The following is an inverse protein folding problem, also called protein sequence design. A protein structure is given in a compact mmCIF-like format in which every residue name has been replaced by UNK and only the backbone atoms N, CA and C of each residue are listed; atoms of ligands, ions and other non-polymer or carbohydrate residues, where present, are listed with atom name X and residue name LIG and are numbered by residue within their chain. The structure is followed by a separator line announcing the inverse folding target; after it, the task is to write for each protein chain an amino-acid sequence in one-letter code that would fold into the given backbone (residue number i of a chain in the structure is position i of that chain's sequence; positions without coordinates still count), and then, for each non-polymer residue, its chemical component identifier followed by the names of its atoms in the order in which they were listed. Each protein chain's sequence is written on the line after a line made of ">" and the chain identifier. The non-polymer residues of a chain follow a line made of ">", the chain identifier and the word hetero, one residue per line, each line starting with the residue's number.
data_IF_092332651461
#
_entry.id   IF_092332651461
#
_cell.length_a   1.000
_cell.length_b   1.000
_cell.length_c   1.000
_cell.angle_alpha   90.00
_cell.angle_beta   90.00
_cell.angle_gamma   90.00
#
_symmetry.space_group_name_H-M   'P 1'
#
loop_
_entity.id
_entity.type
_entity.pdbx_description
1 polymer ?
#
# COMPACT_ATOMS: atom_id res chain seq x y z
N UNK A 1 5.89 9.47 12.44
CA UNK A 1 5.58 7.89 12.52
C UNK A 1 4.02 7.47 12.06
N UNK A 2 3.18 8.05 12.79
CA UNK A 2 1.90 7.98 13.00
C UNK A 2 0.65 8.21 11.57
N UNK A 3 1.77 8.57 10.47
CA UNK A 3 1.54 9.15 8.98
C UNK A 3 0.85 7.31 7.78
N UNK A 4 1.61 5.96 8.50
CA UNK A 4 1.59 5.33 7.77
C UNK A 4 0.98 4.30 8.19
N UNK A 5 0.55 4.31 9.90
CA UNK A 5 -0.80 3.09 10.38
C UNK A 5 -1.83 3.41 9.98
N UNK A 6 -2.09 4.33 9.33
CA UNK A 6 -3.69 4.97 8.84
C UNK A 6 -4.00 3.91 7.64
N UNK A 7 -2.80 3.75 6.75
CA UNK A 7 -2.54 3.76 5.45
C UNK A 7 -3.62 1.88 5.13
N UNK A 8 -3.23 1.23 6.14
CA UNK A 8 -3.60 -0.38 6.22
C UNK A 8 -5.20 -0.32 6.56
N UNK A 9 -5.70 0.55 7.62
CA UNK A 9 -7.49 0.39 8.14
C UNK A 9 -8.10 1.45 6.98
N UNK A 10 -7.67 2.32 6.15
CA UNK A 10 -8.20 3.33 5.45
C UNK A 10 -8.79 2.81 3.90
N UNK A 11 -8.33 1.52 3.61
CA UNK A 11 -8.72 1.03 2.08
C UNK A 11 -9.62 0.65 2.37
N UNK A 12 -10.62 -0.10 2.59
CA UNK A 12 -11.76 -0.11 2.91
C UNK A 12 -12.43 0.80 2.61
N UNK A 13 -12.50 2.19 2.89
CA UNK A 13 -13.30 3.22 2.51
C UNK A 13 -12.92 4.67 1.99
N UNK A 14 -12.00 4.19 0.99
CA UNK A 14 -11.55 5.18 -0.03
C UNK A 14 -11.94 5.34 -1.33
N UNK A 15 -13.07 4.69 -1.39
CA UNK A 15 -13.69 5.17 -3.15
C UNK A 15 -14.94 6.22 -2.88
N UNK A 16 -15.06 7.02 -1.74
CA UNK A 16 -15.65 7.97 -2.09
C UNK A 16 -15.05 9.51 -1.99
N UNK A 17 -14.23 9.94 -3.09
CA UNK A 17 -14.18 11.37 -3.58
C UNK A 17 -14.54 11.46 -4.56
N UNK A 18 -15.63 12.27 -5.17
CA UNK A 18 -16.59 13.06 -5.90
C UNK A 18 -15.77 14.29 -5.86
N UNK A 19 -14.84 14.75 -6.64
CA UNK A 19 -13.64 16.09 -7.22
C UNK A 19 -15.41 17.00 -7.04
N UNK A 20 -16.22 17.25 -6.51
CA UNK A 20 -16.77 18.53 -6.51
C UNK A 20 -15.92 19.53 -6.56
N UNK A 21 -15.64 20.58 -7.85
CA UNK A 21 -15.24 21.89 -8.32
C UNK A 21 -16.38 22.64 -7.65
N UNK A 22 -16.05 23.61 -6.94
CA UNK A 22 -16.82 24.76 -6.39
C UNK A 22 -15.71 25.65 -5.84
N UNK A 23 -15.43 26.62 -7.57
CA UNK A 23 -14.70 27.97 -7.29
C UNK A 23 -15.89 29.21 -6.79
N UNK A 24 -15.28 29.87 -5.33
CA UNK A 24 -15.40 30.64 -5.09
C UNK A 24 -14.22 31.77 -4.50
N UNK A 25 -14.03 32.88 -5.24
CA UNK A 25 -13.45 34.30 -5.01
C UNK A 25 -13.38 35.15 -3.83
N UNK A 26 -12.45 35.27 -3.19
CA UNK A 26 -12.22 36.87 -2.49
C UNK A 26 -11.86 36.75 -1.44
N UNK A 27 -10.79 37.93 -1.49
CA UNK A 27 -9.89 38.53 -0.63
C UNK A 27 -9.24 38.50 0.41
N UNK A 28 -8.37 39.09 0.30
CA UNK A 28 -7.03 40.01 1.34
C UNK A 28 -7.68 40.52 2.94
N UNK A 29 -6.71 40.55 3.66
CA UNK A 29 -5.44 41.58 4.24
C UNK A 29 -4.96 41.28 4.95
N UNK A 30 -3.72 41.76 4.18
CA UNK A 30 -2.44 42.58 5.18
C UNK A 30 -2.52 42.25 6.73
N UNK A 31 -1.42 42.37 7.55
CA UNK A 31 -0.64 42.88 8.70
C UNK A 31 0.64 42.30 9.13
N UNK A 32 1.55 43.03 8.55
CA UNK A 32 3.42 43.17 9.50
C UNK A 32 3.45 42.20 10.99
N UNK A 33 4.90 42.41 10.44
CA UNK A 33 5.96 41.81 11.19
C UNK A 33 6.38 43.22 12.27
N UNK A 34 6.74 43.18 13.57
CA UNK A 34 8.88 43.71 13.28
C UNK A 34 9.29 42.41 14.33
N UNK A 35 10.51 42.85 14.02
CA UNK A 35 11.45 42.19 14.17
C UNK A 35 11.96 42.91 15.81
N UNK A 36 12.72 42.49 16.22
CA UNK A 36 14.04 42.53 17.34
C UNK A 36 14.30 41.90 18.12
N UNK A 37 15.54 41.46 18.21
CA UNK A 37 16.85 42.06 18.36
C UNK A 37 17.68 41.69 19.94
N UNK A 38 18.59 41.39 20.13
CA UNK A 38 19.57 41.87 20.66
C UNK A 38 20.19 40.56 21.67
N UNK A 39 21.43 39.83 21.67
CA UNK A 39 22.72 39.75 21.86
C UNK A 39 23.13 39.37 23.18
N UNK A 40 24.04 38.91 23.30
CA UNK A 40 25.14 38.47 24.09
C UNK A 40 25.79 37.61 25.30
N UNK A 41 26.69 37.18 25.10
CA UNK A 41 28.16 36.36 26.23
C UNK A 41 27.72 35.90 27.12
N UNK A 42 28.36 34.71 27.29
CA UNK A 42 29.96 34.18 26.49
C UNK A 42 30.60 33.66 27.74
N UNK A 43 31.49 32.79 27.49
CA UNK A 43 32.94 31.99 28.62
C UNK A 43 32.30 30.81 28.80
N UNK A 44 32.92 29.82 28.35
CA UNK A 44 34.88 29.30 28.64
C UNK A 44 34.26 27.60 29.37
N UNK A 45 34.79 26.80 28.85
CA UNK A 45 35.84 25.81 29.60
C UNK A 45 35.34 25.43 30.65
N UNK A 46 35.43 23.59 30.67
CA UNK A 46 36.93 22.86 30.58
C UNK A 46 35.96 21.47 30.34
N UNK A 47 36.79 20.48 29.84
CA UNK A 47 36.99 19.47 29.32
C UNK A 47 37.35 18.89 31.15
N UNK A 48 37.46 17.60 30.89
CA UNK A 48 37.93 16.58 30.90
C UNK A 48 37.60 15.07 29.99
N UNK A 49 38.79 14.99 29.26
CA UNK A 49 38.85 13.92 28.91
C UNK A 49 38.16 12.60 29.08
N UNK A 50 37.59 11.59 28.79
CA UNK A 50 37.16 10.24 29.01
C UNK A 50 37.38 9.56 27.71
N UNK A 51 38.46 8.87 28.04
CA UNK A 51 39.21 7.53 27.34
C UNK A 51 37.56 6.74 25.71
N UNK A 52 38.36 6.87 25.07
CA UNK A 52 37.63 6.14 23.83
C UNK A 52 37.70 4.13 24.53
N UNK A 53 37.04 3.96 25.00
CA UNK A 53 36.76 2.38 25.58
C UNK A 53 36.56 1.98 23.63
N UNK A 54 37.52 1.62 23.21
CA UNK A 54 37.04 0.99 21.87
C UNK A 54 36.07 -0.68 22.35
N UNK A 55 34.62 -0.33 21.84
CA UNK A 55 33.48 -1.21 21.61
C UNK A 55 34.35 -2.47 20.78
N UNK A 56 34.83 -3.52 21.02
CA UNK A 56 35.15 -4.98 20.63
C UNK A 56 33.42 -5.36 19.50
N UNK A 57 33.92 -5.02 18.14
CA UNK A 57 33.33 -5.87 17.36
C UNK A 57 33.30 -6.98 17.76
N UNK A 58 31.88 -7.75 17.75
CA UNK A 58 31.86 -9.05 18.40
C UNK A 58 31.81 -9.71 16.72
N UNK A 59 32.89 -10.70 16.78
CA UNK A 59 33.30 -11.29 15.83
C UNK A 59 32.11 -12.81 15.57
N UNK A 60 31.43 -12.57 14.12
CA UNK A 60 30.29 -13.74 14.29
C UNK A 60 30.95 -15.01 14.46
N UNK A 61 29.89 -15.31 15.57
CA UNK A 61 30.05 -16.72 16.00
C UNK A 61 28.97 -17.75 14.84
N UNK A 62 29.69 -18.82 14.51
CA UNK A 62 28.96 -19.64 13.90
C UNK A 62 28.19 -20.64 13.90
N UNK A 63 27.78 -20.64 15.07
CA UNK A 63 26.39 -21.03 15.83
C UNK A 63 25.26 -20.01 16.31
N UNK A 64 24.53 -19.64 15.42
CA UNK A 64 23.59 -18.39 15.37
C UNK A 64 22.40 -18.85 15.97
N UNK A 65 21.97 -19.20 16.92
CA UNK A 65 20.67 -19.80 17.11
C UNK A 65 19.91 -18.56 17.05
N UNK A 66 18.82 -18.44 16.43
CA UNK A 66 17.58 -17.21 16.11
C UNK A 66 17.76 -16.67 17.53
N UNK A 67 17.57 -15.11 17.34
CA UNK A 67 16.88 -14.74 18.83
C UNK A 67 15.62 -15.35 18.90
N UNK A 68 14.93 -14.79 20.33
CA UNK A 68 13.53 -15.13 20.72
C UNK A 68 12.28 -13.88 19.50
N UNK A 69 12.67 -12.83 19.33
CA UNK A 69 12.03 -12.03 18.26
C UNK A 69 12.01 -12.33 17.02
N UNK A 70 13.21 -12.76 16.61
CA UNK A 70 13.44 -13.43 15.19
C UNK A 70 12.65 -15.00 15.02
N UNK A 71 12.63 -15.95 16.15
CA UNK A 71 11.80 -16.60 16.28
C UNK A 71 10.19 -16.31 16.25
N UNK A 72 9.88 -15.62 17.25
CA UNK A 72 8.71 -15.02 17.14
C UNK A 72 7.58 -14.02 16.09
N UNK A 73 8.70 -13.05 15.78
CA UNK A 73 8.76 -12.40 14.34
C UNK A 73 8.23 -13.50 12.97
N UNK A 74 8.94 -14.77 13.28
CA UNK A 74 8.53 -15.61 11.93
C UNK A 74 7.27 -16.66 12.16
N UNK A 75 6.87 -17.20 13.62
CA UNK A 75 5.94 -17.55 13.72
C UNK A 75 4.56 -16.47 13.42
N UNK A 76 5.02 -15.52 13.64
CA UNK A 76 3.50 -14.30 13.42
C UNK A 76 3.86 -14.46 11.55
N UNK A 77 4.74 -14.02 11.65
CA UNK A 77 4.41 -13.93 9.94
C UNK A 77 4.08 -14.97 9.18
N UNK A 78 4.24 -17.10 9.84
CA UNK A 78 3.74 -17.58 9.14
C UNK A 78 2.28 -17.52 9.41
N UNK A 79 1.85 -17.07 10.60
CA UNK A 79 0.13 -16.98 11.21
C UNK A 79 -0.44 -16.18 10.05
N UNK A 80 -0.13 -14.97 9.89
CA UNK A 80 -0.55 -14.25 8.69
C UNK A 80 -0.75 -14.86 7.37
N UNK A 81 0.34 -15.39 6.65
CA UNK A 81 0.20 -15.97 5.66
C UNK A 81 -0.72 -16.98 5.39
N UNK A 82 -1.31 -17.60 6.61
CA UNK A 82 -2.14 -18.68 6.64
C UNK A 82 -3.74 -18.40 6.60
N UNK A 83 -3.60 -16.97 6.62
CA UNK A 83 -5.01 -16.67 6.79
C UNK A 83 -5.33 -15.43 5.86
N UNK A 84 -4.26 -14.83 5.54
CA UNK A 84 -4.59 -13.98 4.79
C UNK A 84 -3.11 -13.86 3.45
N UNK A 85 -3.52 -13.34 2.30
CA UNK A 85 -2.30 -12.55 1.28
C UNK A 85 -1.39 -11.50 1.61
N UNK A 86 -0.16 -11.46 1.36
CA UNK A 86 0.52 -10.61 1.96
C UNK A 86 1.91 -10.01 0.77
N UNK A 87 2.07 -9.04 0.12
CA UNK A 87 3.24 -8.65 -0.26
C UNK A 87 4.68 -8.46 0.69
N UNK A 88 5.97 -8.96 0.28
CA UNK A 88 6.73 -9.01 1.32
C UNK A 88 7.02 -7.61 1.74
N UNK A 89 7.11 -6.25 1.58
CA UNK A 89 6.96 -5.44 1.83
C UNK A 89 6.11 -5.09 2.93
N UNK A 90 4.61 -5.65 2.85
CA UNK A 90 3.35 -5.65 3.35
C UNK A 90 3.77 -6.04 4.58
N UNK A 91 4.15 -7.33 4.84
CA UNK A 91 4.34 -8.12 5.88
C UNK A 91 5.36 -7.60 6.57
N UNK A 92 6.68 -7.18 6.23
CA UNK A 92 7.60 -6.35 6.64
C UNK A 92 6.77 -5.21 7.90
N UNK A 93 5.99 -4.42 6.90
CA UNK A 93 5.34 -3.02 7.49
C UNK A 93 4.10 -3.52 8.60
N UNK A 94 3.60 -4.85 8.35
CA UNK A 94 2.42 -5.56 9.19
C UNK A 94 3.70 -5.85 11.08
N UNK A 95 4.55 -6.43 10.45
CA UNK A 95 5.28 -6.82 11.85
C UNK A 95 6.15 -5.52 12.25
N UNK A 96 6.50 -4.50 11.52
CA UNK A 96 6.94 -3.36 12.37
C UNK A 96 6.03 -2.57 13.46
N UNK A 97 4.54 -2.97 12.54
CA UNK A 97 3.50 -2.05 13.33
C UNK A 97 3.12 -2.91 14.75
N UNK A 98 3.69 -4.35 14.79
CA UNK A 98 3.39 -4.57 15.85
C UNK A 98 4.38 -4.86 16.99
N UNK A 99 4.88 -4.09 16.60
CA UNK A 99 6.18 -3.38 16.88
C UNK A 99 7.60 -4.54 17.04
N UNK A 100 8.00 -5.76 16.21
CA UNK A 100 8.68 -6.48 15.68
C UNK A 100 10.29 -4.94 15.72
N UNK A 101 11.58 -5.03 15.26
CA UNK A 101 12.33 -4.47 14.71
C UNK A 101 12.62 -4.89 13.37
N UNK A 102 13.05 -3.59 13.05
CA UNK A 102 13.21 -4.03 11.13
C UNK A 102 14.09 -5.25 10.44
N UNK A 103 14.78 -5.78 11.89
CA UNK A 103 15.82 -6.74 11.44
C UNK A 103 15.30 -8.15 11.64
N UNK A 104 14.42 -7.83 12.88
CA UNK A 104 13.38 -9.13 13.42
C UNK A 104 12.39 -9.56 11.90
N UNK A 105 11.22 -8.22 11.40
CA UNK A 105 10.62 -8.36 10.82
C UNK A 105 11.00 -8.99 8.77
N UNK A 106 12.23 -8.23 9.10
CA UNK A 106 12.85 -8.89 7.30
C UNK A 106 13.19 -10.06 7.71
N UNK A 107 14.19 -10.78 9.16
CA UNK A 107 14.57 -11.76 9.12
C UNK A 107 13.38 -12.59 8.88
N UNK A 108 12.35 -12.68 9.27
CA UNK A 108 11.13 -13.37 9.08
C UNK A 108 10.54 -13.35 8.00
N UNK A 109 10.63 -12.39 7.19
CA UNK A 109 9.63 -12.53 5.83
C UNK A 109 10.53 -13.40 4.99
N UNK A 110 11.98 -13.21 5.34
CA UNK A 110 12.51 -13.62 4.31
C UNK A 110 12.83 -15.10 4.60
N UNK A 111 12.31 -15.92 5.63
CA UNK A 111 12.46 -17.14 6.56
C UNK A 111 11.59 -17.63 5.88
N UNK A 112 10.60 -17.23 6.18
CA UNK A 112 8.97 -17.95 6.18
C UNK A 112 8.68 -18.78 4.96
N UNK A 113 9.28 -18.70 3.68
CA UNK A 113 8.75 -19.82 2.79
C UNK A 113 8.15 -19.16 1.60
N UNK A 114 7.67 -17.99 1.45
CA UNK A 114 6.42 -17.81 1.17
C UNK A 114 6.95 -17.24 -0.30
N UNK A 115 6.07 -17.48 -1.61
CA UNK A 115 6.18 -17.57 -2.89
C UNK A 115 5.30 -16.05 -3.03
N UNK A 116 5.89 -15.29 -3.37
CA UNK A 116 5.02 -13.58 -3.36
C UNK A 116 4.36 -13.98 -4.15
N UNK A 117 4.74 -14.44 -5.66
CA UNK A 117 3.69 -14.43 -6.94
C UNK A 117 2.44 -15.38 -6.52
N UNK A 118 2.80 -16.73 -5.78
CA UNK A 118 1.52 -17.15 -5.08
C UNK A 118 0.73 -16.33 -4.43
N UNK A 119 1.29 -15.31 -3.41
CA UNK A 119 0.89 -14.35 -2.61
C UNK A 119 -0.42 -13.41 -3.50
N UNK A 120 0.63 -12.75 -4.25
CA UNK A 120 -0.10 -12.00 -5.55
C UNK A 120 -1.14 -12.36 -5.85
N UNK A 121 -1.44 -13.44 -6.69
CA UNK A 121 -2.34 -14.56 -7.09
C UNK A 121 -3.59 -14.39 -6.13
N UNK A 122 -3.22 -14.88 -5.14
CA UNK A 122 -4.30 -15.03 -3.68
C UNK A 122 -4.88 -13.91 -3.68
N UNK A 123 -4.34 -12.79 -3.35
CA UNK A 123 -4.80 -10.99 -3.35
C UNK A 123 -5.48 -10.71 -4.59
N UNK A 124 -4.71 -10.99 -5.66
CA UNK A 124 -5.85 -10.69 -6.73
C UNK A 124 -7.05 -11.30 -6.45
N UNK A 125 -7.79 -12.62 -6.68
CA UNK A 125 -8.38 -12.99 -5.77
C UNK A 125 -9.53 -12.96 -4.91
N UNK A 126 -8.80 -12.39 -3.59
CA UNK A 126 -9.59 -11.36 -2.69
C UNK A 126 -10.24 -10.38 -3.13
N UNK A 127 -9.49 -9.65 -3.64
CA UNK A 127 -10.19 -7.94 -4.42
C UNK A 127 -10.99 -8.28 -5.77
N UNK A 128 -10.85 -9.36 -6.32
CA UNK A 128 -11.90 -9.45 -7.19
C UNK A 128 -13.65 -10.10 -6.85
N UNK A 129 -12.97 -10.83 -5.29
CA UNK A 129 -14.38 -10.91 -4.48
C UNK A 129 -15.20 -10.19 -4.09
N UNK A 130 -14.49 -9.04 -3.94
CA UNK A 130 -15.08 -7.95 -2.99
C UNK A 130 -15.42 -6.71 -3.83
N UNK A 131 -15.02 -6.56 -5.00
CA UNK A 131 -15.21 -5.77 -6.19
C UNK A 131 -14.64 -5.95 -7.92
N UNK A 132 -15.23 -5.22 -8.64
CA UNK A 132 -14.77 -6.01 -10.25
C UNK A 132 -13.40 -4.40 -10.52
N UNK A 133 -12.22 -4.79 -10.89
CA UNK A 133 -11.18 -4.45 -10.97
C UNK A 133 -11.20 -4.60 -12.84
N UNK A 134 -10.38 -3.96 -13.60
CA UNK A 134 -9.60 -4.07 -14.77
C UNK A 134 -8.62 -4.71 -14.56
N UNK A 135 -7.78 -5.23 -16.02
CA UNK A 135 -6.56 -5.68 -15.63
C UNK A 135 -5.37 -5.23 -15.03
N UNK A 136 -5.41 -4.28 -15.67
CA UNK A 136 -4.22 -2.72 -15.53
C UNK A 136 -4.21 -2.28 -13.73
N UNK A 137 -5.74 -1.98 -13.84
CA UNK A 137 -6.07 -1.41 -12.47
C UNK A 137 -5.66 -2.30 -11.24
N UNK A 138 -5.98 -4.12 -11.46
CA UNK A 138 -5.59 -4.78 -10.64
C UNK A 138 -4.25 -4.95 -10.05
N UNK A 139 -3.51 -4.81 -11.88
CA UNK A 139 -1.86 -5.05 -10.95
C UNK A 139 -1.17 -3.33 -10.42
N UNK A 140 -2.24 -2.06 -10.71
CA UNK A 140 -1.74 -0.87 -10.11
C UNK A 140 -2.40 -0.85 -8.12
N UNK A 141 -3.38 -1.85 -8.20
CA UNK A 141 -4.09 -2.26 -6.30
C UNK A 141 -2.63 -2.89 -6.02
N UNK A 142 -2.09 -4.16 -6.82
CA UNK A 142 -1.34 -5.16 -6.23
C UNK A 142 -0.06 -4.38 -5.73
N UNK A 143 0.40 -3.36 -6.68
CA UNK A 143 1.63 -2.93 -6.26
C UNK A 143 1.75 -1.60 -5.60
N UNK A 144 0.61 -1.16 -5.37
CA UNK A 144 0.19 -0.23 -3.94
C UNK A 144 0.27 -0.67 -2.89
N UNK A 145 0.15 -2.09 -2.87
CA UNK A 145 0.10 -2.63 -1.88
C UNK A 145 1.38 -3.30 -1.39
N UNK A 146 2.10 -2.93 -2.20
CA UNK A 146 3.36 -3.45 -2.14
C UNK A 146 4.76 -5.06 -2.75
N UNK A 147 3.85 -5.18 -4.03
CA UNK A 147 3.79 -6.25 -4.77
C UNK A 147 4.86 -5.88 -5.69
N UNK A 148 5.86 -6.52 -6.29
CA UNK A 148 6.57 -5.87 -7.68
C UNK A 148 5.50 -5.77 -8.81
N UNK A 149 5.80 -5.04 -9.69
CA UNK A 149 4.98 -5.26 -11.01
C UNK A 149 5.49 -6.55 -11.71
N UNK A 150 6.27 -7.24 -11.51
CA UNK A 150 6.07 -8.66 -11.96
C UNK A 150 5.31 -9.57 -11.14
N UNK A 151 5.58 -9.99 -9.40
CA UNK A 151 4.65 -10.37 -9.13
C UNK A 151 3.54 -10.20 -9.03
N UNK A 152 2.73 -8.62 -9.07
CA UNK A 152 0.84 -8.13 -9.75
C UNK A 152 1.13 -8.84 -11.04
N UNK A 153 2.14 -8.68 -12.00
CA UNK A 153 1.23 -9.23 -13.40
C UNK A 153 1.53 -10.76 -13.34
N UNK A 154 2.20 -11.20 -12.58
CA UNK A 154 1.65 -12.82 -12.50
C UNK A 154 0.43 -13.14 -11.71
N UNK A 155 0.14 -12.40 -10.71
CA UNK A 155 -1.01 -12.53 -9.82
C UNK A 155 -2.28 -12.47 -10.92
N UNK A 156 -1.96 -11.33 -11.29
CA UNK A 156 -3.28 -10.48 -12.46
C UNK A 156 -3.51 -12.02 -13.31
N UNK A 157 -2.32 -12.32 -13.99
CA UNK A 157 -2.26 -13.60 -15.22
C UNK A 157 -2.90 -14.82 -14.89
N UNK A 158 -2.27 -15.21 -13.47
CA UNK A 158 -3.06 -16.24 -12.76
C UNK A 158 -4.00 -16.38 -12.00
N UNK A 159 -4.93 -15.41 -11.90
CA UNK A 159 -6.26 -15.16 -11.44
C UNK A 159 -7.42 -15.84 -11.94
N UNK A 160 -7.17 -15.79 -12.93
CA UNK A 160 -8.15 -16.60 -13.96
C UNK A 160 -10.02 -15.30 -13.91
N UNK A 161 -9.07 -14.09 -14.32
CA UNK A 161 -10.82 -13.28 -14.29
C UNK A 161 -10.87 -13.39 -16.02
N UNK A 162 -12.60 -13.15 -15.93
CA UNK A 162 -13.19 -12.86 -17.42
C UNK A 162 -12.99 -11.26 -17.43
N UNK A 163 -12.22 -10.90 -18.13
CA UNK A 163 -11.92 -9.00 -18.51
C UNK A 163 -13.47 -8.84 -18.71
N UNK A 164 -14.09 -9.20 -19.77
CA UNK A 164 -15.55 -8.72 -19.69
C UNK A 164 -16.79 -9.02 -18.84
N UNK A 165 -16.58 -10.18 -17.85
CA UNK A 165 -17.27 -10.08 -16.68
C UNK A 165 -17.04 -8.85 -15.76
N UNK A 166 -15.52 -8.85 -15.66
CA UNK A 166 -15.75 -7.89 -14.73
C UNK A 166 -16.00 -6.60 -15.35
N UNK A 167 -15.80 -5.91 -16.62
CA UNK A 167 -16.27 -4.46 -17.27
C UNK A 167 -17.58 -4.56 -16.97
N UNK A 168 -18.26 -5.63 -17.15
CA UNK A 168 -20.12 -5.54 -16.96
C UNK A 168 -20.36 -5.48 -15.29
N UNK A 169 -19.90 -6.13 -14.29
CA UNK A 169 -19.91 -6.19 -12.73
C UNK A 169 -19.80 -3.90 -12.75
N UNK A 170 -18.08 -3.96 -13.50
CA UNK A 170 -18.23 -2.62 -12.81
C UNK A 170 -19.23 -1.77 -13.45
N UNK A 171 -19.70 -1.74 -14.79
CA UNK A 171 -20.77 -1.29 -15.42
C UNK A 171 -21.52 -0.76 -14.48
N UNK A 172 -22.34 -2.47 -13.66
CA UNK A 172 -23.48 -2.31 -12.90
C UNK A 172 -23.36 -1.54 -11.40
N UNK A 173 -21.96 -1.23 -10.98
CA UNK A 173 -21.60 -0.95 -9.83
C UNK A 173 -21.71 0.69 -9.71
N UNK A 174 -21.46 1.02 -11.37
CA UNK A 174 -21.78 2.52 -11.41
C UNK A 174 -23.64 2.70 -11.62
N UNK A 175 -24.26 2.16 -12.60
CA UNK A 175 -25.52 2.32 -12.09
C UNK A 175 -26.74 2.24 -11.01
N UNK A 176 -25.91 1.41 -10.23
CA UNK A 176 -26.72 1.28 -9.30
C UNK A 176 -26.28 2.58 -8.36
N UNK A 177 -25.21 3.17 -8.56
CA UNK A 177 -24.86 4.55 -7.91
C UNK A 177 -25.37 6.26 -8.31
N UNK A 178 -25.42 6.17 -9.64
CA UNK A 178 -26.11 7.37 -10.32
C UNK A 178 -26.22 6.47 -11.61
N UNK A 179 -26.54 7.47 -12.82
CA UNK A 179 -27.57 7.70 -13.44
C UNK A 179 -25.98 8.16 -15.27
N UNK A 180 -25.26 7.56 -16.25
CA UNK A 180 -24.98 7.58 -16.76
C UNK A 180 -25.89 7.46 -18.38
N UNK A 181 -24.92 8.22 -19.70
CA UNK A 181 -25.60 7.95 -20.69
C UNK A 181 -24.43 6.56 -21.12
N UNK A 182 -24.52 6.11 -22.21
CA UNK A 182 -23.87 4.92 -22.58
C UNK A 182 -22.49 5.51 -22.75
N UNK A 183 -22.25 6.04 -23.31
CA UNK A 183 -20.96 7.03 -23.72
C UNK A 183 -19.98 7.31 -22.50
N UNK A 184 -20.88 7.66 -21.76
CA UNK A 184 -20.34 8.31 -20.37
C UNK A 184 -19.82 6.66 -19.79
N UNK A 185 -20.35 6.06 -19.40
CA UNK A 185 -20.20 4.44 -19.11
C UNK A 185 -19.19 3.99 -19.44
N UNK A 186 -18.98 3.99 -21.02
CA UNK A 186 -17.69 3.63 -21.61
C UNK A 186 -16.69 4.35 -21.16
N UNK A 187 -16.53 5.78 -21.23
CA UNK A 187 -15.67 6.83 -21.17
C UNK A 187 -15.09 6.34 -19.59
N UNK A 188 -16.45 6.18 -18.50
CA UNK A 188 -15.41 5.98 -16.88
C UNK A 188 -15.10 4.31 -17.25
N UNK A 189 -15.45 3.63 -18.08
CA UNK A 189 -14.60 2.13 -17.65
C UNK A 189 -13.02 2.41 -18.49
N UNK A 190 -12.85 2.65 -19.21
CA UNK A 190 -12.02 2.67 -20.11
C UNK A 190 -11.08 3.87 -19.16
N UNK A 191 -11.37 4.72 -18.62
CA UNK A 191 -10.68 5.44 -17.45
C UNK A 191 -10.18 4.67 -16.10
N UNK A 192 -10.92 3.46 -15.91
CA UNK A 192 -10.22 2.22 -15.12
C UNK A 192 -9.49 1.59 -15.47
N UNK A 193 -9.04 1.94 -16.56
CA UNK A 193 -7.99 1.11 -17.72
C UNK A 193 -8.37 -0.19 -18.19
N UNK A 194 -10.01 -0.70 -18.30
CA UNK A 194 -10.72 -1.70 -19.03
C UNK A 194 -10.31 -1.18 -21.19
N UNK A 195 -10.33 -1.98 -21.47
CA UNK A 195 -9.95 -1.36 -22.96
C UNK A 195 -11.44 -1.30 -24.00
N UNK A 196 -11.48 -0.61 -24.51
CA UNK A 196 -12.41 0.10 -25.37
C UNK A 196 -13.49 -1.46 -25.96
N UNK A 197 -13.48 -2.58 -26.07
CA UNK A 197 -13.86 -3.40 -26.15
C UNK A 197 -14.44 -4.44 -25.10
N UNK A 198 -14.39 -4.55 -24.04
CA UNK A 198 -14.52 -4.35 -22.50
C UNK A 198 -15.37 -3.24 -22.30
N UNK A 199 -15.43 -2.29 -22.21
CA UNK A 199 -16.15 -1.39 -21.95
C UNK A 199 -17.13 -1.14 -22.90
N UNK A 200 -17.19 -1.14 -24.33
CA UNK A 200 -18.10 -1.64 -24.76
C UNK A 200 -19.28 -2.31 -24.64
N UNK A 201 -18.71 -4.12 -24.42
CA UNK A 201 -19.07 -5.16 -23.70
C UNK A 201 -20.10 -4.94 -22.29
N UNK A 202 -19.14 -4.33 -21.70
CA UNK A 202 -20.18 -3.82 -19.98
C UNK A 202 -20.75 -2.89 -20.11
N UNK A 203 -21.44 -2.24 -20.95
CA UNK A 203 -21.79 -1.08 -21.29
C UNK A 203 -22.91 -2.08 -21.95
N UNK A 204 -23.25 -2.69 -22.89
CA UNK A 204 -23.92 -3.94 -23.50
C UNK A 204 -24.51 -4.51 -22.57
N UNK A 205 -23.75 -5.08 -21.52
CA UNK A 205 -24.47 -6.33 -20.80
C UNK A 205 -25.21 -5.71 -19.54
N UNK A 206 -25.30 -4.26 -19.31
CA UNK A 206 -26.27 -3.61 -18.50
C UNK A 206 -27.40 -2.84 -19.44
N UNK A 207 -27.41 -3.32 -20.46
CA UNK A 207 -28.96 -2.70 -21.22
C UNK A 207 -28.44 -1.66 -22.07
N UNK A 208 -27.52 -0.95 -22.53
CA UNK A 208 -27.15 -0.47 -23.37
C UNK A 208 -27.18 -0.31 -24.53
#
# INVERSE_FOLDING_TARGET
>A
MMKKALAILSLVLLLFVLSACSSTTGNDVSGSAPASDTTKEGLVATEPSQQAQAEEVPTPNPDVSLTMGQKNALGQANSYLSLMHFSRTGLIDQLEFEGYTTEEATFAVDNCGADWSEQAAGKALDYLNTMAFSYSGLIDQLEFEGFTTEEATHGVDACGADWNEQAALRAQSYLDLMSFSRSQLIDQLEFEGFTTEQAEYGATAVGY
#
